data_IF_728205432672
#
_entry.id   IF_728205432672
#
_cell.length_a   1.000
_cell.length_b   1.000
_cell.length_c   1.000
_cell.angle_alpha   90.00
_cell.angle_beta   90.00
_cell.angle_gamma   90.00
#
_symmetry.space_group_name_H-M   'P 1'
#
loop_
_entity.id
_entity.type
_entity.pdbx_description
1 polymer ?
#
# COMPACT_ATOMS: atom_id res chain seq x y z
N UNK A 1 -25.41 26.34 54.96
CA UNK A 1 -26.17 26.05 56.92
C UNK A 1 -24.82 25.39 57.65
N UNK A 2 -24.51 23.64 56.84
CA UNK A 2 -23.71 22.86 57.67
C UNK A 2 -22.13 23.56 58.01
N UNK A 3 -21.66 24.61 57.10
CA UNK A 3 -20.44 25.30 57.04
C UNK A 3 -20.47 26.41 58.28
N UNK A 4 -21.45 26.57 58.29
CA UNK A 4 -21.63 27.84 59.62
C UNK A 4 -21.93 27.42 60.62
N UNK A 5 -22.94 26.46 61.01
CA UNK A 5 -23.08 25.19 61.99
C UNK A 5 -21.25 24.92 62.68
N UNK A 6 -20.78 24.22 61.75
CA UNK A 6 -19.61 23.67 62.38
C UNK A 6 -18.83 24.37 62.64
N UNK A 7 -18.34 25.64 62.15
CA UNK A 7 -17.46 26.66 62.86
C UNK A 7 -18.25 27.20 64.16
N UNK A 8 -19.38 27.75 64.57
CA UNK A 8 -20.10 27.79 65.55
C UNK A 8 -19.74 26.73 66.50
N UNK A 9 -20.13 25.37 66.33
CA UNK A 9 -19.83 24.37 67.15
C UNK A 9 -18.55 24.02 67.26
N UNK A 10 -17.71 24.10 66.37
CA UNK A 10 -16.24 24.33 66.86
C UNK A 10 -15.66 25.37 67.54
N UNK A 11 -15.62 26.91 67.25
CA UNK A 11 -15.40 28.02 68.21
C UNK A 11 -16.26 27.49 69.90
N UNK A 12 -17.28 26.74 70.02
CA UNK A 12 -18.21 26.79 71.24
C UNK A 12 -17.33 25.54 71.82
N UNK A 13 -17.06 24.42 71.25
CA UNK A 13 -15.81 23.76 71.51
C UNK A 13 -14.69 24.03 71.57
N UNK A 14 -14.21 24.86 71.72
CA UNK A 14 -12.77 25.35 71.98
C UNK A 14 -13.16 26.46 72.77
N UNK A 15 -13.64 27.04 73.06
CA UNK A 15 -14.06 27.90 74.02
C UNK A 15 -14.11 27.62 75.41
N UNK A 16 -15.25 26.36 75.62
CA UNK A 16 -15.21 25.56 76.55
C UNK A 16 -14.03 24.66 77.20
N UNK A 17 -13.03 24.33 75.88
CA UNK A 17 -12.06 23.51 75.97
C UNK A 17 -11.07 24.40 76.78
N UNK A 18 -10.83 25.54 76.41
CA UNK A 18 -10.06 27.18 76.69
C UNK A 18 -10.85 27.30 78.56
N UNK A 19 -11.70 27.71 78.94
CA UNK A 19 -12.34 27.51 79.91
C UNK A 19 -12.20 26.40 80.88
N UNK A 20 -12.48 25.33 79.84
CA UNK A 20 -12.18 24.31 81.46
C UNK A 20 -10.49 24.04 81.70
N UNK A 21 -10.00 24.50 80.88
CA UNK A 21 -8.15 24.41 81.26
C UNK A 21 -8.10 25.77 81.84
N UNK A 22 -8.24 26.79 82.18
CA UNK A 22 -8.09 27.90 82.68
C UNK A 22 -8.52 27.41 84.46
N UNK A 23 -9.73 27.02 84.86
CA UNK A 23 -10.09 26.67 85.72
C UNK A 23 -9.31 25.09 86.47
N UNK A 24 -8.07 25.06 86.03
CA UNK A 24 -7.58 23.93 86.70
C UNK A 24 -6.49 24.26 88.05
N UNK A 25 -6.89 23.81 88.99
CA UNK A 25 -5.76 24.14 90.39
C UNK A 25 -4.66 24.01 90.08
N UNK A 26 -3.51 24.70 90.01
CA UNK A 26 -2.50 24.54 90.44
C UNK A 26 -1.46 26.11 90.25
N UNK A 27 -0.18 26.03 89.80
CA UNK A 27 0.68 27.03 89.95
C UNK A 27 1.89 26.79 89.71
N UNK A 28 1.97 27.46 88.47
CA UNK A 28 3.34 27.58 87.92
C UNK A 28 4.59 28.43 87.95
N UNK A 29 5.39 28.20 88.87
CA UNK A 29 6.38 29.17 89.24
C UNK A 29 7.00 29.61 87.66
N UNK A 30 7.04 30.54 86.91
CA UNK A 30 7.78 30.98 85.59
C UNK A 30 9.10 32.04 85.80
N UNK A 31 10.57 31.86 86.81
CA UNK A 31 11.04 32.96 87.04
C UNK A 31 11.92 33.35 84.95
N UNK A 32 12.01 34.38 84.91
CA UNK A 32 12.62 34.63 83.43
C UNK A 32 12.73 36.46 84.16
N UNK A 33 13.87 36.47 83.98
CA UNK A 33 14.33 38.02 83.77
C UNK A 33 14.40 38.63 85.14
N UNK A 34 13.97 38.12 86.02
CA UNK A 34 14.04 38.48 87.75
C UNK A 34 12.78 39.19 87.80
N UNK A 35 12.02 38.64 86.31
CA UNK A 35 10.28 38.84 87.15
C UNK A 35 9.68 37.11 87.40
N UNK A 36 9.03 37.49 88.60
CA UNK A 36 8.44 36.06 89.32
C UNK A 36 6.81 36.39 89.02
N UNK A 37 6.18 35.92 87.92
CA UNK A 37 4.61 35.74 87.66
C UNK A 37 4.40 34.55 88.08
N UNK A 38 3.34 34.26 89.23
CA UNK A 38 2.61 33.31 89.37
C UNK A 38 1.01 33.22 88.66
N UNK A 39 1.33 32.90 87.33
CA UNK A 39 -0.06 32.59 86.39
C UNK A 39 -0.65 31.50 87.42
N UNK A 40 -1.88 31.48 87.30
CA UNK A 40 -2.97 30.05 87.60
C UNK A 40 -2.74 29.30 86.25
N UNK A 41 -2.29 27.61 86.64
CA UNK A 41 -2.03 26.50 85.93
C UNK A 41 -2.34 26.76 84.39
N UNK A 42 -3.91 27.01 84.37
CA UNK A 42 -4.71 27.01 83.13
C UNK A 42 -4.44 28.30 82.34
N UNK A 43 -4.12 29.41 82.92
CA UNK A 43 -3.83 30.36 82.35
C UNK A 43 -2.55 30.44 81.22
N UNK A 44 -1.30 29.71 81.79
CA UNK A 44 -0.24 29.08 81.55
C UNK A 44 -0.20 28.16 80.85
N UNK A 45 -0.80 27.48 80.66
CA UNK A 45 -0.90 26.60 79.31
C UNK A 45 -2.33 26.74 78.01
N UNK A 46 -2.93 27.69 78.51
CA UNK A 46 -3.70 28.42 77.43
C UNK A 46 -2.76 29.20 76.37
N UNK A 47 -2.17 30.00 77.30
CA UNK A 47 -0.94 31.04 76.50
C UNK A 47 -0.07 29.96 76.06
N UNK A 48 0.74 28.78 76.26
CA UNK A 48 1.18 27.88 75.09
C UNK A 48 0.55 27.68 74.21
N UNK A 49 -0.49 26.80 74.31
CA UNK A 49 -1.44 26.40 73.02
C UNK A 49 -1.53 28.11 72.22
N UNK A 50 -1.62 28.52 73.03
CA UNK A 50 -1.72 29.72 71.63
C UNK A 50 -0.74 30.15 70.85
N UNK A 51 0.47 30.49 71.80
CA UNK A 51 1.78 30.29 71.30
C UNK A 51 1.89 29.21 70.31
N UNK A 52 1.66 27.99 70.61
CA UNK A 52 1.93 26.62 69.74
C UNK A 52 0.96 26.87 68.40
N UNK A 53 0.12 27.43 68.89
CA UNK A 53 -0.91 27.68 67.28
C UNK A 53 -0.34 28.57 66.33
N UNK A 54 -0.05 29.72 67.26
CA UNK A 54 0.93 30.70 66.06
C UNK A 54 2.29 30.58 65.57
N UNK A 55 2.97 29.73 66.35
CA UNK A 55 4.05 29.05 65.62
C UNK A 55 3.82 27.95 64.60
N UNK A 56 2.62 27.37 65.18
CA UNK A 56 2.56 26.58 63.65
C UNK A 56 1.67 27.18 62.07
N UNK A 57 0.95 28.03 62.65
CA UNK A 57 0.29 28.97 61.54
C UNK A 57 1.67 29.53 61.17
N UNK A 58 2.55 30.37 61.53
CA UNK A 58 3.68 31.14 61.20
C UNK A 58 4.35 30.09 59.89
N UNK A 59 4.81 28.62 60.47
CA UNK A 59 5.39 27.71 59.73
C UNK A 59 4.89 27.25 58.86
N UNK A 60 3.84 26.73 58.70
CA UNK A 60 2.65 26.91 57.94
C UNK A 60 2.48 27.63 56.40
N UNK A 61 2.49 28.90 56.81
CA UNK A 61 3.10 30.11 55.90
C UNK A 61 4.12 30.08 55.28
N UNK A 62 5.23 29.95 55.97
CA UNK A 62 6.73 29.57 55.75
C UNK A 62 6.77 28.60 54.88
N UNK A 63 6.51 27.68 55.21
CA UNK A 63 6.22 26.29 54.47
C UNK A 63 5.55 26.25 53.26
N UNK A 64 4.96 27.42 52.74
CA UNK A 64 3.80 27.46 51.80
C UNK A 64 4.53 28.24 50.99
N UNK A 65 4.94 29.52 51.55
CA UNK A 65 5.82 30.56 50.53
C UNK A 65 7.10 29.77 49.91
N UNK A 66 7.86 29.17 50.54
CA UNK A 66 8.89 28.26 50.83
C UNK A 66 8.96 26.77 49.53
N UNK A 67 7.41 26.57 49.54
CA UNK A 67 7.33 25.27 48.62
C UNK A 67 6.28 25.75 47.66
N UNK A 68 5.56 27.04 47.54
CA UNK A 68 4.83 27.85 46.21
C UNK A 68 5.60 27.74 45.01
N UNK A 69 6.80 28.29 44.83
CA UNK A 69 8.01 28.02 43.77
C UNK A 69 8.08 26.92 43.29
N UNK A 70 7.73 25.68 43.80
CA UNK A 70 8.28 24.54 43.37
C UNK A 70 6.88 23.86 42.97
N UNK A 71 5.78 23.88 43.61
CA UNK A 71 4.33 23.83 43.10
C UNK A 71 3.41 24.78 41.66
N UNK A 72 4.30 26.06 41.78
CA UNK A 72 4.19 26.62 40.69
C UNK A 72 4.77 26.74 39.31
N UNK A 73 6.25 26.00 39.41
CA UNK A 73 7.27 25.15 38.57
C UNK A 73 6.39 24.50 38.00
N UNK A 74 6.13 23.77 38.90
CA UNK A 74 5.66 22.21 38.44
C UNK A 74 3.99 22.50 37.23
N UNK A 75 3.29 23.25 37.73
CA UNK A 75 2.14 23.64 37.33
C UNK A 75 1.95 24.49 35.77
N UNK A 76 3.34 25.73 35.79
CA UNK A 76 3.70 25.96 34.84
C UNK A 76 3.90 24.73 33.47
N UNK A 77 5.00 23.95 34.06
CA UNK A 77 5.68 22.59 32.98
C UNK A 77 4.74 22.24 32.90
N UNK A 78 3.53 21.75 33.02
CA UNK A 78 2.26 20.65 33.01
C UNK A 78 1.47 21.74 32.10
N UNK A 79 1.26 22.89 32.29
CA UNK A 79 0.60 23.98 31.28
C UNK A 79 1.17 24.02 30.07
N UNK A 80 2.91 23.87 30.04
CA UNK A 80 3.41 23.99 28.62
C UNK A 80 3.66 23.15 27.80
N UNK A 81 3.59 21.96 28.72
CA UNK A 81 3.25 20.75 27.81
C UNK A 81 1.81 20.17 27.54
N UNK A 82 0.88 20.65 28.08
CA UNK A 82 -0.64 20.55 27.24
C UNK A 82 -0.49 21.72 25.96
N UNK A 83 -0.02 22.48 26.34
CA UNK A 83 -0.13 23.62 25.30
C UNK A 83 0.74 23.29 24.20
N UNK A 84 1.89 22.38 24.29
CA UNK A 84 2.81 21.55 23.21
C UNK A 84 2.37 20.51 22.45
N UNK A 85 1.30 20.12 23.32
CA UNK A 85 0.56 18.71 22.65
C UNK A 85 -0.77 19.25 21.96
N UNK A 86 -1.43 20.06 22.29
CA UNK A 86 -2.17 21.05 21.43
C UNK A 86 -1.66 21.46 20.10
N UNK A 87 -0.84 22.03 20.57
CA UNK A 87 0.53 22.46 19.16
C UNK A 87 0.46 21.59 18.08
N UNK A 88 1.00 20.34 18.20
CA UNK A 88 1.29 19.40 18.26
C UNK A 88 0.25 18.59 16.85
N UNK A 89 -1.40 18.20 18.11
CA UNK A 89 -2.30 17.68 17.47
C UNK A 89 -3.12 18.88 16.07
N UNK A 90 -2.95 20.22 16.47
CA UNK A 90 -3.22 21.06 15.73
C UNK A 90 -2.15 21.02 14.51
N UNK A 91 -1.08 21.28 14.33
CA UNK A 91 -0.34 20.91 13.23
C UNK A 91 -0.41 19.80 12.65
N UNK A 92 -0.75 18.61 13.10
CA UNK A 92 -1.29 17.23 12.43
C UNK A 92 -2.47 17.46 11.70
N UNK A 93 -3.38 17.75 12.52
CA UNK A 93 -4.52 18.27 11.67
C UNK A 93 -4.60 19.58 10.49
N UNK A 94 -3.59 20.66 10.86
CA UNK A 94 -3.61 21.53 9.47
C UNK A 94 -2.45 20.76 8.29
N UNK A 95 -2.00 19.66 8.36
CA UNK A 95 -1.13 19.18 7.70
C UNK A 95 -1.82 18.35 6.71
N UNK A 96 -2.78 17.46 7.32
CA UNK A 96 -4.39 16.92 6.86
C UNK A 96 -5.54 17.60 6.39
N UNK A 97 -5.42 18.86 6.66
CA UNK A 97 -6.17 19.89 5.66
C UNK A 97 -5.79 20.54 4.58
N UNK A 98 -4.27 20.29 4.20
CA UNK A 98 -3.95 20.63 2.93
C UNK A 98 -2.88 21.92 3.65
N UNK A 99 -2.82 22.39 4.77
CA UNK A 99 -2.03 24.00 5.11
C UNK A 99 -0.29 23.82 5.63
N UNK A 100 0.33 23.46 4.71
CA UNK A 100 1.56 22.86 5.24
C UNK A 100 2.73 24.29 5.87
N UNK A 101 2.58 25.16 5.48
CA UNK A 101 2.52 26.43 6.22
C UNK A 101 2.21 26.17 7.54
N UNK A 102 0.80 26.42 7.94
CA UNK A 102 0.19 26.86 9.26
C UNK A 102 0.93 25.44 10.29
N UNK A 103 0.96 24.15 9.63
CA UNK A 103 1.32 22.86 10.09
C UNK A 103 2.75 23.24 10.38
N UNK A 104 4.02 24.36 9.65
CA UNK A 104 5.43 24.25 10.04
C UNK A 104 5.15 25.28 11.13
N UNK A 105 4.69 26.15 11.28
CA UNK A 105 4.20 27.29 12.38
C UNK A 105 3.95 26.14 13.68
N UNK A 106 2.72 25.77 13.57
CA UNK A 106 2.66 25.06 14.87
C UNK A 106 3.81 24.10 15.73
N UNK A 107 4.12 23.25 13.90
CA UNK A 107 5.27 22.28 14.51
C UNK A 107 6.32 22.95 15.45
N UNK A 108 7.17 24.22 14.92
CA UNK A 108 7.64 25.38 15.50
C UNK A 108 7.28 25.31 17.19
N UNK A 109 5.97 25.81 16.88
CA UNK A 109 5.24 26.21 18.27
C UNK A 109 5.69 24.67 19.36
N UNK A 110 5.15 23.61 18.90
CA UNK A 110 5.10 22.30 19.64
C UNK A 110 6.75 22.10 19.95
N UNK A 111 7.94 22.17 18.89
CA UNK A 111 9.08 22.11 19.66
C UNK A 111 9.90 22.66 20.39
N UNK A 112 9.46 24.39 20.84
CA UNK A 112 9.42 25.17 21.74
C UNK A 112 9.11 25.04 22.78
N UNK A 113 7.73 24.73 23.11
CA UNK A 113 7.25 23.73 24.23
C UNK A 113 7.42 22.44 24.23
N UNK A 114 8.04 21.63 23.56
CA UNK A 114 8.29 19.98 24.06
C UNK A 114 9.86 19.67 23.22
N UNK A 115 11.07 20.14 23.30
CA UNK A 115 12.04 20.11 23.07
C UNK A 115 12.21 18.88 22.57
N UNK A 116 12.02 18.06 23.44
CA UNK A 116 12.87 16.37 23.40
C UNK A 116 11.88 15.32 22.86
N UNK A 117 10.68 16.35 22.59
CA UNK A 117 9.67 15.12 21.87
C UNK A 117 9.79 15.41 20.00
N UNK A 118 10.63 14.04 19.82
CA UNK A 118 10.57 14.05 18.36
C UNK A 118 9.71 14.15 17.33
N UNK A 119 8.17 13.69 17.53
CA UNK A 119 7.50 14.11 16.86
C UNK A 119 6.93 15.05 16.52
N UNK A 120 7.07 16.43 17.22
CA UNK A 120 6.94 17.89 16.84
C UNK A 120 8.14 18.07 15.87
N UNK A 121 9.41 17.53 16.13
CA UNK A 121 10.51 17.69 14.64
C UNK A 121 10.08 16.82 13.10
N UNK A 122 10.02 15.67 13.56
CA UNK A 122 9.49 14.80 12.61
C UNK A 122 7.89 15.77 11.46
N UNK A 123 7.32 16.01 12.83
CA UNK A 123 5.88 17.08 11.83
C UNK A 123 6.66 18.19 11.11
N UNK A 124 7.35 18.99 11.57
CA UNK A 124 8.16 20.04 10.83
C UNK A 124 8.95 19.68 9.69
N UNK A 125 9.71 18.60 9.88
CA UNK A 125 10.10 17.86 8.82
C UNK A 125 9.20 17.66 7.77
N UNK A 126 8.31 16.79 8.02
CA UNK A 126 6.98 16.66 6.92
C UNK A 126 6.41 17.99 6.60
N UNK A 127 6.14 19.10 7.22
CA UNK A 127 5.79 20.31 6.91
C UNK A 127 6.66 20.69 5.98
N UNK A 128 7.96 20.74 5.80
CA UNK A 128 9.30 21.48 5.12
C UNK A 128 8.33 20.80 3.67
N UNK A 129 8.84 19.37 4.10
CA UNK A 129 8.45 18.80 3.05
C UNK A 129 7.60 18.79 2.02
N UNK A 130 5.76 18.84 2.26
CA UNK A 130 4.88 19.06 1.44
C UNK A 130 4.78 21.03 1.27
N UNK A 131 5.65 21.70 1.90
CA UNK A 131 6.01 22.89 1.33
C UNK A 131 7.01 22.84 0.64
N UNK A 132 7.59 22.09 -0.54
CA UNK A 132 8.96 21.84 -1.02
C UNK A 132 9.81 22.53 -0.59
N UNK A 133 10.34 22.99 0.81
CA UNK A 133 11.26 23.17 1.47
C UNK A 133 12.20 21.53 1.58
N UNK A 134 13.13 21.29 0.15
CA UNK A 134 13.15 19.97 0.21
C UNK A 134 14.88 20.14 0.94
N UNK A 135 15.64 21.05 0.72
CA UNK A 135 17.10 21.35 1.89
C UNK A 135 16.50 21.27 3.35
N UNK A 136 15.60 22.23 3.56
CA UNK A 136 15.27 22.32 5.03
C UNK A 136 14.84 20.76 5.51
N UNK A 137 13.53 20.23 4.62
CA UNK A 137 13.30 18.87 5.11
C UNK A 137 14.15 17.71 5.23
N UNK A 138 15.53 18.03 4.82
CA UNK A 138 16.50 16.89 4.34
C UNK A 138 17.82 17.50 5.84
N UNK A 139 17.44 18.44 6.08
CA UNK A 139 18.53 18.80 7.19
C UNK A 139 17.78 18.30 8.55
N UNK A 140 16.60 18.74 8.63
CA UNK A 140 15.84 17.92 9.97
C UNK A 140 15.48 16.53 10.16
N UNK A 141 15.37 15.74 8.59
CA UNK A 141 15.80 14.32 8.86
C UNK A 141 16.90 13.45 9.13
N UNK A 142 18.07 14.32 8.85
CA UNK A 142 19.41 13.80 8.81
C UNK A 142 19.37 14.19 10.94
N UNK A 143 19.03 14.87 11.20
CA UNK A 143 19.32 15.18 12.73
C UNK A 143 18.19 14.03 13.60
N UNK A 144 17.56 13.75 13.15
CA UNK A 144 16.70 12.19 13.50
C UNK A 144 16.71 11.10 12.92
N UNK A 145 18.17 10.68 12.36
CA UNK A 145 18.90 9.81 12.43
C UNK A 145 19.51 9.19 13.21
N UNK A 146 19.66 10.15 14.02
CA UNK A 146 20.77 10.15 15.37
C UNK A 146 20.22 9.62 16.47
N UNK A 147 19.00 9.15 16.70
CA UNK A 147 18.26 7.94 17.68
C UNK A 147 17.34 7.38 16.81
N UNK A 148 17.58 6.29 17.67
CA UNK A 148 17.01 4.90 17.07
C UNK A 148 15.28 4.97 17.19
N UNK A 149 14.71 5.32 18.05
CA UNK A 149 13.28 5.80 17.92
C UNK A 149 12.86 6.54 16.94
N UNK A 150 13.70 7.16 16.24
CA UNK A 150 12.85 8.32 14.86
C UNK A 150 13.84 7.54 13.88
N UNK A 151 15.01 7.31 13.93
CA UNK A 151 15.33 6.56 12.27
C UNK A 151 14.61 6.12 11.15
N UNK A 152 13.71 5.07 11.69
CA UNK A 152 12.89 4.39 10.59
C UNK A 152 12.19 5.42 10.19
N UNK A 153 11.53 6.58 10.87
CA UNK A 153 10.33 7.66 10.39
C UNK A 153 10.88 8.50 9.55
N UNK A 154 12.53 8.62 9.90
CA UNK A 154 13.18 9.70 9.20
C UNK A 154 13.60 9.02 7.85
N UNK A 155 14.30 7.73 7.78
CA UNK A 155 14.67 7.16 6.88
C UNK A 155 13.09 7.30 5.99
N UNK A 156 12.02 6.56 6.20
CA UNK A 156 10.99 7.11 5.31
C UNK A 156 10.43 8.59 4.44
N UNK A 157 10.79 9.86 5.20
CA UNK A 157 10.75 10.85 4.95
C UNK A 157 11.81 11.10 4.19
N UNK A 158 12.92 10.82 3.91
CA UNK A 158 14.16 10.68 3.38
C UNK A 158 13.74 9.67 1.77
N UNK A 159 13.59 8.91 2.41
CA UNK A 159 12.56 7.62 0.62
C UNK A 159 12.13 8.42 0.16
N UNK A 160 10.65 8.88 0.82
CA UNK A 160 10.10 9.58 -0.15
C UNK A 160 10.22 10.98 -0.44
N UNK A 161 11.41 12.06 0.03
CA UNK A 161 11.74 12.99 -0.69
C UNK A 161 13.10 12.44 -2.25
N UNK A 162 13.27 11.52 -1.84
CA UNK A 162 14.43 10.63 -3.00
C UNK A 162 13.65 10.54 -4.11
N UNK A 163 12.67 9.86 -3.65
CA UNK A 163 11.38 9.44 -5.26
C UNK A 163 10.57 10.96 -5.89
N UNK A 164 10.28 11.60 -4.86
CA UNK A 164 9.97 13.33 -5.02
C UNK A 164 11.01 14.07 -6.13
N UNK A 165 12.48 13.28 -5.91
CA UNK A 165 13.40 14.17 -7.04
C UNK A 165 13.91 13.22 -7.91
N UNK A 166 13.43 11.96 -7.93
CA UNK A 166 13.80 11.08 -8.98
C UNK A 166 14.81 10.58 -8.90
N UNK A 167 15.45 10.33 -7.98
CA UNK A 167 16.76 9.89 -7.49
C UNK A 167 16.47 8.02 -6.72
N UNK A 168 15.92 7.48 -7.42
CA UNK A 168 16.23 6.13 -6.88
C UNK A 168 17.01 5.18 -6.16
N UNK A 169 18.49 5.50 -6.47
CA UNK A 169 19.84 4.92 -6.10
C UNK A 169 19.90 5.85 -4.72
N UNK A 170 19.41 6.80 -4.50
CA UNK A 170 19.54 7.62 -3.04
C UNK A 170 17.90 6.62 -1.89
N UNK A 171 16.97 7.24 -3.07
CA UNK A 171 16.02 5.96 -1.84
C UNK A 171 16.09 4.65 -1.50
N UNK A 172 16.31 4.24 -2.50
CA UNK A 172 16.97 2.60 -2.13
C UNK A 172 18.09 2.17 -1.06
N UNK A 173 19.23 3.11 -1.16
CA UNK A 173 19.91 3.66 0.08
C UNK A 173 19.55 3.61 1.41
N UNK A 174 18.61 4.54 1.23
CA UNK A 174 17.75 5.04 2.27
C UNK A 174 16.50 3.64 2.72
N UNK A 175 15.95 3.04 1.78
CA UNK A 175 15.28 1.45 1.99
C UNK A 175 16.45 0.77 2.69
N UNK A 176 17.08 0.32 2.31
CA UNK A 176 18.05 -0.53 2.79
C UNK A 176 18.49 -0.56 4.17
N UNK A 177 18.77 1.12 4.53
CA UNK A 177 19.17 1.70 5.65
C UNK A 177 18.22 0.67 7.29
N UNK A 178 16.99 1.65 6.58
CA UNK A 178 15.60 1.19 7.05
C UNK A 178 15.79 -0.36 7.29
N UNK A 179 15.66 -1.20 6.70
CA UNK A 179 16.03 -2.57 6.54
C UNK A 179 16.39 -3.14 7.60
N UNK A 180 17.78 -2.42 7.84
CA UNK A 180 18.86 -2.67 8.25
C UNK A 180 18.18 -2.34 9.83
N UNK A 181 17.39 -1.19 10.13
CA UNK A 181 17.36 -1.27 11.36
C UNK A 181 16.20 -1.56 12.15
N UNK A 182 15.08 -1.48 11.46
CA UNK A 182 13.76 -2.65 11.66
C UNK A 182 14.22 -3.39 9.91
N UNK A 183 14.04 -4.59 10.93
CA UNK A 183 13.77 -5.50 9.53
C UNK A 183 12.26 -6.07 9.23
N UNK A 184 11.25 -5.51 10.26
CA UNK A 184 9.69 -5.67 9.89
C UNK A 184 9.09 -4.58 9.48
N UNK A 185 9.93 -3.78 8.45
CA UNK A 185 9.56 -2.68 7.76
C UNK A 185 9.04 -3.33 6.82
N UNK A 186 7.88 -3.22 6.79
CA UNK A 186 7.01 -3.29 5.10
C UNK A 186 7.60 -2.81 3.72
N UNK A 187 7.29 -1.54 3.97
CA UNK A 187 7.52 -0.22 3.17
C UNK A 187 9.39 -0.57 2.59
N UNK A 188 9.92 -0.83 3.75
CA UNK A 188 11.40 -0.77 3.67
C UNK A 188 11.90 -2.24 2.60
N UNK A 189 11.10 -3.47 3.28
CA UNK A 189 11.46 -5.00 2.85
C UNK A 189 11.39 -4.44 1.13
N UNK A 190 9.31 -4.17 0.88
CA UNK A 190 9.25 -4.16 -0.14
C UNK A 190 9.44 -3.25 -1.38
N UNK A 191 10.10 -1.58 -1.20
CA UNK A 191 10.83 -1.03 -1.75
C UNK A 191 12.50 -1.61 -2.37
N UNK A 192 13.24 -3.07 -1.05
CA UNK A 192 14.48 -3.23 -1.76
C UNK A 192 13.90 -4.51 -2.88
N UNK A 193 12.72 -5.23 -1.99
CA UNK A 193 11.97 -6.27 -3.17
C UNK A 193 11.82 -5.75 -4.36
N UNK A 194 11.29 -4.88 -5.00
CA UNK A 194 10.88 -4.04 -6.02
C UNK A 194 12.60 -4.28 -6.69
N UNK A 195 12.94 -3.64 -6.16
CA UNK A 195 14.40 -3.10 -6.55
C UNK A 195 15.30 -4.40 -7.34
N UNK A 196 15.72 -5.21 -6.26
CA UNK A 196 15.87 -6.84 -7.16
C UNK A 196 15.70 -7.20 -7.66
N UNK A 197 13.69 -7.85 -8.25
CA UNK A 197 12.83 -8.14 -8.80
C UNK A 197 13.31 -7.12 -10.21
N UNK A 198 13.13 -5.72 -10.26
CA UNK A 198 13.84 -5.53 -11.45
C UNK A 198 15.10 -5.27 -11.88
N UNK A 199 15.83 -5.28 -11.22
CA UNK A 199 17.40 -5.98 -11.53
C UNK A 199 17.91 -6.97 -12.13
N UNK A 200 16.73 -7.95 -11.88
CA UNK A 200 16.81 -9.59 -12.10
C UNK A 200 17.37 -10.16 -11.15
N UNK A 201 17.66 -9.86 -10.24
CA UNK A 201 18.48 -10.34 -8.58
C UNK A 201 17.47 -11.31 -7.71
N UNK A 202 16.96 -12.62 -8.97
CA UNK A 202 15.50 -13.23 -8.09
C UNK A 202 16.53 -14.01 -7.09
N UNK A 203 17.48 -14.37 -6.86
CA UNK A 203 18.50 -15.33 -5.60
C UNK A 203 18.02 -14.63 -4.70
N UNK A 204 18.27 -13.45 -4.54
CA UNK A 204 18.59 -12.78 -3.20
C UNK A 204 16.82 -12.24 -2.85
N UNK A 205 16.00 -11.76 -3.74
CA UNK A 205 14.30 -11.66 -4.12
C UNK A 205 13.94 -12.79 -3.32
N UNK A 206 14.15 -14.10 -3.81
CA UNK A 206 13.34 -15.69 -2.70
C UNK A 206 14.17 -15.79 -1.56
N UNK A 207 15.40 -14.77 -1.26
CA UNK A 207 15.98 -14.98 0.40
C UNK A 207 14.93 -14.06 1.02
N UNK A 208 14.51 -13.25 0.44
CA UNK A 208 13.91 -11.99 0.87
C UNK A 208 12.61 -12.39 1.44
N UNK A 209 11.99 -13.46 0.74
CA UNK A 209 10.35 -13.91 0.57
C UNK A 209 10.59 -15.02 1.53
N UNK A 210 11.69 -15.74 1.61
CA UNK A 210 11.97 -16.82 2.65
C UNK A 210 12.09 -16.44 4.09
N UNK A 211 12.31 -15.06 4.27
CA UNK A 211 12.43 -15.11 5.71
C UNK A 211 10.66 -14.63 6.33
N UNK A 212 10.55 -13.66 4.84
CA UNK A 212 9.14 -13.00 5.08
C UNK A 212 8.47 -13.65 6.43
N UNK A 213 7.80 -13.39 7.19
CA UNK A 213 6.79 -13.72 8.21
C UNK A 213 5.36 -14.07 7.63
N UNK A 214 4.70 -14.85 7.83
CA UNK A 214 2.78 -15.25 7.20
C UNK A 214 2.26 -15.38 8.31
N UNK A 215 2.05 -14.33 8.93
CA UNK A 215 1.15 -14.65 9.78
C UNK A 215 -0.21 -15.39 9.79
N UNK A 216 -1.20 -14.38 8.88
CA UNK A 216 -2.51 -15.04 8.54
C UNK A 216 -2.20 -16.40 7.37
N UNK A 217 -3.53 -17.07 6.57
CA UNK A 217 -3.54 -18.54 5.59
C UNK A 217 -3.00 -17.14 4.38
N UNK A 218 -3.50 -15.94 4.52
CA UNK A 218 -3.40 -15.06 3.12
C UNK A 218 -1.89 -14.92 2.96
N UNK A 219 -1.43 -14.15 3.83
CA UNK A 219 0.21 -14.06 4.09
C UNK A 219 0.57 -15.02 3.34
N UNK A 220 0.83 -16.53 3.38
CA UNK A 220 0.99 -17.80 3.18
C UNK A 220 0.99 -17.97 2.16
N UNK A 221 -0.22 -17.58 1.56
CA UNK A 221 -0.60 -17.59 0.04
C UNK A 221 -0.21 -16.49 -0.71
N UNK A 222 0.24 -15.55 -0.45
CA UNK A 222 0.47 -14.20 -0.91
C UNK A 222 2.28 -14.54 -1.43
N UNK A 223 2.94 -14.92 -0.11
CA UNK A 223 4.29 -15.36 -0.23
C UNK A 223 4.40 -16.78 -0.91
N UNK A 224 3.59 -17.59 -1.23
CA UNK A 224 3.78 -18.81 -1.76
C UNK A 224 4.04 -18.00 -3.52
N UNK A 225 3.02 -17.38 -3.75
CA UNK A 225 2.73 -17.09 -4.93
C UNK A 225 3.90 -15.72 -5.25
N UNK A 226 4.23 -15.25 -4.39
CA UNK A 226 5.48 -14.37 -4.94
C UNK A 226 6.78 -15.01 -5.35
N UNK A 227 6.36 -16.10 -4.38
CA UNK A 227 8.11 -17.01 -4.56
C UNK A 227 7.39 -18.03 -5.70
N UNK A 228 6.63 -18.83 -6.34
CA UNK A 228 6.31 -19.28 -7.61
C UNK A 228 6.65 -18.17 -8.55
N UNK A 229 6.12 -17.20 -8.82
CA UNK A 229 6.14 -15.69 -9.82
C UNK A 229 7.64 -15.78 -9.88
N UNK A 230 9.19 -15.64 -8.53
CA UNK A 230 10.56 -15.76 -9.08
C UNK A 230 10.93 -16.78 -9.73
N UNK A 231 10.57 -17.75 -9.37
CA UNK A 231 10.89 -19.11 -9.47
C UNK A 231 10.94 -19.30 -10.93
N UNK A 232 9.52 -19.05 -11.51
CA UNK A 232 8.92 -18.79 -13.36
C UNK A 232 9.98 -18.17 -13.87
N UNK A 233 10.29 -16.73 -12.99
CA UNK A 233 11.24 -15.94 -13.91
C UNK A 233 12.48 -16.56 -14.25
N UNK A 234 13.26 -16.90 -13.13
CA UNK A 234 14.43 -17.74 -13.15
C UNK A 234 14.38 -19.07 -14.19
N UNK A 235 13.39 -19.81 -14.08
CA UNK A 235 13.09 -20.42 -14.80
C UNK A 235 13.03 -20.48 -16.19
N UNK A 236 12.66 -19.11 -17.12
CA UNK A 236 12.42 -18.71 -18.29
C UNK A 236 13.75 -17.68 -18.57
N UNK A 237 14.31 -17.48 -17.28
CA UNK A 237 15.68 -17.01 -17.86
C UNK A 237 16.86 -18.44 -18.15
N UNK A 238 16.96 -19.06 -17.46
CA UNK A 238 17.79 -20.45 -17.31
C UNK A 238 16.97 -21.21 -18.60
N UNK A 239 15.93 -21.31 -19.43
CA UNK A 239 15.40 -22.21 -19.92
C UNK A 239 16.54 -22.24 -21.69
N UNK A 240 16.98 -21.17 -21.79
CA UNK A 240 18.10 -21.59 -22.82
C UNK A 240 19.63 -21.83 -22.79
N UNK A 241 19.79 -21.27 -21.69
CA UNK A 241 21.24 -21.18 -20.89
C UNK A 241 21.28 -22.58 -20.16
N UNK A 242 20.52 -22.72 -18.85
CA UNK A 242 21.16 -23.82 -18.23
C UNK A 242 19.59 -24.40 -18.34
N UNK A 243 18.91 -25.55 -19.36
CA UNK A 243 17.38 -26.19 -19.50
C UNK A 243 17.63 -26.76 -17.90
N UNK A 244 18.85 -27.75 -17.50
CA UNK A 244 17.89 -28.65 -16.09
C UNK A 244 17.83 -27.55 -15.38
N UNK A 245 18.59 -26.56 -14.62
CA UNK A 245 18.10 -25.55 -13.97
C UNK A 245 16.93 -24.78 -13.87
N UNK A 246 16.52 -24.64 -15.36
CA UNK A 246 15.42 -23.81 -15.32
C UNK A 246 14.14 -24.73 -14.64
N UNK A 247 14.09 -26.36 -15.61
CA UNK A 247 13.08 -26.95 -15.09
C UNK A 247 12.96 -27.05 -13.76
N UNK A 248 13.79 -27.20 -12.69
CA UNK A 248 14.07 -27.26 -10.88
C UNK A 248 13.46 -26.17 -10.65
N UNK A 249 13.56 -25.25 -11.43
CA UNK A 249 12.94 -23.81 -10.98
C UNK A 249 11.61 -23.84 -11.21
N UNK A 250 10.95 -24.53 -12.20
CA UNK A 250 9.20 -24.77 -12.36
C UNK A 250 8.76 -25.36 -12.22
N UNK A 251 10.13 -26.63 -11.86
CA UNK A 251 8.79 -27.56 -10.94
C UNK A 251 8.64 -26.84 -9.57
N UNK A 252 9.70 -26.44 -8.90
CA UNK A 252 9.37 -25.76 -7.63
C UNK A 252 8.62 -24.85 -7.66
N UNK A 253 8.19 -24.15 -8.83
CA UNK A 253 7.08 -22.71 -8.73
C UNK A 253 5.82 -23.83 -8.85
N UNK A 254 5.87 -24.95 -9.85
CA UNK A 254 4.49 -25.81 -9.91
C UNK A 254 3.94 -26.39 -8.44
N UNK A 255 5.36 -26.61 -7.61
CA UNK A 255 5.15 -27.30 -6.07
C UNK A 255 4.51 -26.17 -5.50
N UNK A 256 4.52 -24.63 -5.40
CA UNK A 256 3.83 -24.15 -4.66
C UNK A 256 2.53 -23.67 -5.33
N UNK A 257 2.29 -23.43 -6.51
CA UNK A 257 1.53 -23.28 -7.61
C UNK A 257 1.27 -24.05 -8.50
N UNK A 258 0.22 -25.20 -8.64
CA UNK A 258 -0.07 -26.71 -9.01
C UNK A 258 -0.91 -25.77 -10.33
N UNK A 259 -1.80 -25.21 -10.49
CA UNK A 259 -1.98 -24.23 -11.94
C UNK A 259 -1.80 -23.25 -12.84
N UNK A 260 -0.31 -22.67 -12.41
CA UNK A 260 0.52 -22.26 -12.70
C UNK A 260 1.06 -21.93 -14.31
N UNK A 261 0.32 -21.67 -14.86
CA UNK A 261 0.53 -21.97 -16.50
C UNK A 261 1.45 -21.33 -16.85
N UNK A 262 2.12 -20.48 -16.82
CA UNK A 262 3.32 -20.06 -17.37
C UNK A 262 4.82 -20.73 -17.13
N UNK A 263 4.50 -21.46 -15.72
CA UNK A 263 6.01 -21.90 -15.43
C UNK A 263 5.77 -23.53 -16.05
N UNK A 264 4.30 -24.13 -16.33
CA UNK A 264 3.99 -25.66 -16.42
C UNK A 264 4.29 -25.37 -18.32
N UNK A 265 4.35 -24.32 -18.89
CA UNK A 265 4.95 -24.31 -20.39
C UNK A 265 6.06 -24.55 -20.50
N UNK A 266 7.13 -23.51 -19.50
CA UNK A 266 8.55 -23.77 -19.55
C UNK A 266 8.83 -25.00 -19.11
N UNK A 267 8.40 -25.84 -18.29
CA UNK A 267 8.65 -27.34 -18.08
C UNK A 267 8.29 -27.91 -19.03
N UNK A 268 7.48 -27.91 -19.85
CA UNK A 268 6.94 -29.02 -20.92
C UNK A 268 7.70 -28.60 -22.05
N UNK A 269 7.92 -27.66 -22.08
CA UNK A 269 8.96 -27.34 -23.36
C UNK A 269 10.24 -27.43 -22.86
N UNK A 270 11.00 -27.39 -22.00
CA UNK A 270 11.99 -28.21 -21.80
C UNK A 270 12.15 -29.75 -21.76
N UNK A 271 10.98 -30.22 -21.19
CA UNK A 271 10.65 -31.60 -21.60
C UNK A 271 10.51 -32.21 -22.94
N UNK A 272 10.19 -31.56 -23.53
CA UNK A 272 9.94 -31.55 -25.04
C UNK A 272 11.13 -31.22 -25.87
N UNK A 273 12.06 -30.22 -25.70
CA UNK A 273 13.48 -30.17 -25.72
C UNK A 273 14.35 -31.66 -25.95
N UNK A 274 13.87 -32.20 -24.62
CA UNK A 274 14.67 -33.06 -24.28
C UNK A 274 14.17 -35.11 -24.95
N UNK A 275 13.66 -34.63 -25.57
CA UNK A 275 12.41 -36.07 -25.90
C UNK A 275 11.98 -36.74 -24.59
N UNK A 276 11.61 -35.92 -23.84
CA UNK A 276 10.64 -36.26 -22.59
C UNK A 276 9.01 -35.98 -22.81
N UNK A 277 9.20 -36.62 -24.11
CA UNK A 277 7.41 -35.96 -24.34
C UNK A 277 6.21 -36.97 -24.03
N UNK A 278 6.35 -37.71 -23.30
CA UNK A 278 5.48 -38.40 -22.38
C UNK A 278 5.52 -37.45 -21.22
N UNK A 279 6.19 -37.26 -20.40
CA UNK A 279 5.85 -36.15 -18.89
C UNK A 279 5.84 -34.89 -19.71
N UNK A 280 5.81 -34.11 -20.31
CA UNK A 280 5.48 -32.86 -21.39
C UNK A 280 3.83 -33.04 -21.62
N UNK A 281 3.33 -34.04 -22.23
CA UNK A 281 2.08 -34.16 -22.39
C UNK A 281 1.26 -34.52 -21.19
N UNK A 282 1.51 -35.56 -20.44
CA UNK A 282 0.77 -35.31 -18.69
C UNK A 282 1.12 -34.24 -18.15
N UNK A 283 1.69 -33.80 -17.97
CA UNK A 283 1.95 -32.33 -17.53
C UNK A 283 0.81 -31.30 -17.58
N UNK A 284 1.07 -30.84 -19.42
CA UNK A 284 0.28 -30.24 -20.21
C UNK A 284 -1.51 -30.64 -20.01
N UNK A 285 -1.55 -31.83 -19.73
CA UNK A 285 -2.84 -31.99 -19.68
C UNK A 285 -3.49 -31.88 -18.76
N UNK A 286 -2.79 -32.09 -17.41
CA UNK A 286 -3.23 -31.78 -16.13
C UNK A 286 -3.47 -29.72 -16.21
N UNK A 287 -2.80 -29.52 -16.57
CA UNK A 287 -2.93 -27.74 -16.60
C UNK A 287 -3.87 -27.41 -17.24
N UNK A 288 -4.04 -27.87 -18.17
CA UNK A 288 -5.54 -28.16 -19.74
C UNK A 288 -6.86 -28.26 -18.91
N UNK A 289 -7.11 -29.74 -18.01
CA UNK A 289 -7.97 -29.83 -17.35
C UNK A 289 -8.33 -28.70 -16.27
N UNK A 290 -7.36 -27.68 -15.44
CA UNK A 290 -7.80 -27.21 -14.49
C UNK A 290 -7.74 -25.80 -15.01
N UNK A 291 -7.15 -25.36 -16.18
CA UNK A 291 -7.37 -23.91 -16.64
C UNK A 291 -8.23 -23.53 -17.91
N UNK A 292 -7.78 -24.87 -18.94
CA UNK A 292 -8.51 -24.63 -20.10
C UNK A 292 -7.43 -23.27 -20.99
N UNK A 293 -6.37 -22.85 -20.60
CA UNK A 293 -5.80 -21.80 -21.45
C UNK A 293 -5.28 -22.45 -22.88
N UNK A 294 -5.33 -21.36 -23.85
CA UNK A 294 -5.17 -21.89 -25.19
C UNK A 294 -3.50 -21.94 -25.07
N UNK A 295 -2.57 -21.36 -24.89
CA UNK A 295 -1.30 -21.91 -24.88
C UNK A 295 -0.53 -23.04 -24.70
N UNK A 296 -1.83 -23.52 -23.21
CA UNK A 296 -1.59 -25.14 -23.09
C UNK A 296 -1.90 -26.11 -24.33
N UNK A 297 -2.98 -25.42 -24.89
CA UNK A 297 -3.53 -26.38 -25.73
C UNK A 297 -2.53 -26.82 -27.19
N UNK A 298 -2.20 -25.35 -27.15
CA UNK A 298 -1.08 -24.93 -28.51
C UNK A 298 0.06 -25.90 -28.21
N UNK A 299 0.87 -25.59 -27.24
CA UNK A 299 1.90 -26.62 -26.79
C UNK A 299 1.64 -27.97 -27.03
N UNK A 300 0.38 -28.37 -26.30
CA UNK A 300 0.27 -29.79 -26.31
C UNK A 300 0.03 -30.42 -27.60
N UNK A 301 -0.33 -29.85 -28.62
CA UNK A 301 -0.68 -29.93 -30.18
C UNK A 301 0.88 -30.10 -30.61
N UNK A 302 1.58 -29.41 -30.30
CA UNK A 302 3.17 -29.40 -30.94
C UNK A 302 4.25 -29.88 -29.80
N UNK A 303 3.71 -30.95 -28.96
CA UNK A 303 4.23 -31.48 -27.79
C UNK A 303 5.54 -32.70 -28.76
N UNK A 304 5.51 -33.34 -29.94
CA UNK A 304 5.74 -34.23 -30.80
C UNK A 304 6.58 -33.31 -31.76
N UNK A 305 7.41 -32.78 -31.66
CA UNK A 305 8.91 -32.59 -32.80
C UNK A 305 8.33 -33.14 -34.15
N UNK A 306 8.23 -33.03 -35.64
CA UNK A 306 7.90 -33.64 -37.08
C UNK A 306 6.41 -33.98 -37.17
N UNK A 307 5.38 -33.73 -35.95
CA UNK A 307 4.06 -34.49 -36.32
C UNK A 307 3.37 -33.83 -37.44
N UNK A 308 2.58 -34.17 -38.25
CA UNK A 308 1.62 -34.18 -39.30
C UNK A 308 0.64 -32.79 -38.85
N UNK A 309 -0.07 -32.13 -39.38
CA UNK A 309 -1.25 -31.14 -38.54
C UNK A 309 -2.35 -32.34 -38.76
N UNK A 310 -2.34 -33.51 -39.26
CA UNK A 310 -3.78 -33.99 -38.76
C UNK A 310 -3.02 -35.08 -37.46
N UNK A 311 -1.91 -35.59 -37.20
CA UNK A 311 -1.55 -35.53 -36.09
C UNK A 311 -1.59 -34.76 -34.49
N UNK A 312 -1.28 -33.66 -34.93
CA UNK A 312 -1.80 -32.48 -34.25
C UNK A 312 -3.12 -32.97 -33.35
N UNK A 313 -3.70 -32.40 -34.62
CA UNK A 313 -5.15 -32.14 -34.46
C UNK A 313 -5.76 -33.55 -33.64
N UNK A 314 -5.47 -35.06 -34.24
CA UNK A 314 -6.10 -35.96 -33.48
C UNK A 314 -5.45 -36.31 -31.67
N UNK A 315 -4.40 -35.23 -31.57
CA UNK A 315 -4.05 -35.62 -30.69
C UNK A 315 -4.76 -34.60 -29.78
N UNK A 316 -5.47 -32.92 -29.84
CA UNK A 316 -5.71 -32.31 -29.87
C UNK A 316 -7.27 -32.64 -29.46
N UNK A 317 -7.53 -33.62 -30.19
CA UNK A 317 -8.76 -34.23 -29.98
C UNK A 317 -8.71 -35.26 -28.57
N UNK A 318 -8.15 -36.06 -28.36
CA UNK A 318 -7.77 -36.47 -27.13
C UNK A 318 -7.80 -35.40 -25.85
N UNK A 319 -7.92 -34.12 -25.85
CA UNK A 319 -8.23 -33.74 -24.67
C UNK A 319 -9.15 -32.20 -24.51
N UNK A 320 -9.54 -32.13 -25.45
CA UNK A 320 -10.98 -31.35 -25.92
C UNK A 320 -12.06 -32.19 -26.34
N UNK A 321 -12.82 -32.18 -25.35
CA UNK A 321 -14.27 -32.57 -26.47
C UNK A 321 -14.97 -32.23 -27.16
N UNK A 322 -15.91 -33.23 -27.76
CA UNK A 322 -16.61 -32.34 -28.27
C UNK A 322 -18.16 -32.74 -28.51
N UNK A 323 -18.65 -31.75 -28.15
CA UNK A 323 -18.59 -30.02 -28.38
C UNK A 323 -17.84 -29.48 -27.81
N UNK A 324 -16.85 -28.68 -28.13
CA UNK A 324 -15.97 -28.02 -26.94
C UNK A 324 -16.98 -27.46 -25.48
N UNK A 325 -16.05 -27.17 -24.19
CA UNK A 325 -16.96 -27.15 -23.32
C UNK A 325 -16.43 -25.58 -23.29
N UNK A 326 -15.79 -25.21 -23.51
CA UNK A 326 -15.67 -23.17 -23.61
C UNK A 326 -15.10 -22.85 -25.20
N UNK A 327 -15.10 -21.62 -25.20
CA UNK A 327 -14.81 -20.65 -26.54
C UNK A 327 -13.06 -21.39 -26.55
N UNK A 328 -12.17 -20.82 -25.41
CA UNK A 328 -10.92 -21.23 -25.90
C UNK A 328 -10.39 -22.37 -26.55
N UNK A 329 -11.36 -23.76 -25.91
CA UNK A 329 -11.35 -25.25 -26.20
C UNK A 329 -12.33 -25.03 -28.10
N UNK A 330 -12.84 -24.43 -27.99
CA UNK A 330 -13.38 -24.19 -29.58
C UNK A 330 -12.47 -23.80 -30.57
N UNK A 331 -11.80 -22.85 -30.02
CA UNK A 331 -10.97 -22.03 -30.90
C UNK A 331 -9.47 -23.00 -30.91
N UNK A 332 -9.04 -23.47 -30.11
CA UNK A 332 -7.93 -24.37 -30.04
C UNK A 332 -8.08 -25.41 -31.22
N UNK A 333 -9.13 -26.22 -30.77
CA UNK A 333 -9.44 -26.88 -31.75
C UNK A 333 -10.00 -27.02 -33.47
N UNK A 334 -10.40 -25.73 -33.58
CA UNK A 334 -10.54 -25.19 -34.84
C UNK A 334 -9.33 -24.42 -35.56
N UNK A 335 -8.38 -23.99 -34.59
CA UNK A 335 -7.19 -23.99 -35.18
C UNK A 335 -6.29 -24.84 -35.83
N UNK A 336 -6.55 -26.16 -34.87
CA UNK A 336 -6.12 -27.21 -35.14
C UNK A 336 -6.32 -28.05 -36.94
N UNK A 337 -7.76 -27.74 -37.02
CA UNK A 337 -8.37 -28.50 -38.02
C UNK A 337 -8.45 -27.65 -38.78
N UNK A 338 -8.04 -26.07 -38.97
CA UNK A 338 -7.66 -25.49 -40.26
C UNK A 338 -6.46 -25.62 -40.98
N UNK A 339 -5.19 -26.09 -39.90
CA UNK A 339 -4.04 -26.20 -40.19
C UNK A 339 -4.49 -27.69 -40.96
N UNK A 340 -5.35 -28.64 -40.69
CA UNK A 340 -5.35 -30.29 -41.19
C UNK A 340 -6.32 -30.19 -42.19
N UNK A 341 -6.31 -28.95 -42.77
CA UNK A 341 -7.65 -28.82 -43.79
C UNK A 341 -8.85 -29.66 -43.69
N UNK A 342 -9.02 -29.95 -42.32
CA UNK A 342 -10.34 -30.13 -42.22
C UNK A 342 -12.13 -29.17 -41.16
N UNK A 343 -12.30 -28.33 -42.89
CA UNK A 343 -13.10 -27.67 -42.47
C UNK A 343 -14.20 -27.75 -41.82
N UNK A 344 -15.55 -28.79 -42.19
CA UNK A 344 -16.43 -28.85 -41.24
C UNK A 344 -16.32 -29.49 -39.91
N UNK A 345 -14.92 -30.39 -39.30
CA UNK A 345 -14.86 -30.05 -38.22
C UNK A 345 -14.23 -28.56 -37.64
N UNK A 346 -13.48 -28.12 -37.86
CA UNK A 346 -13.00 -26.42 -37.71
C UNK A 346 -14.56 -25.44 -37.58
N UNK A 347 -15.64 -25.75 -38.54
CA UNK A 347 -16.69 -25.24 -38.28
C UNK A 347 -17.60 -25.67 -37.28
N UNK A 348 -17.63 -27.07 -37.15
CA UNK A 348 -18.71 -27.70 -36.42
C UNK A 348 -17.80 -27.46 -34.25
N UNK A 349 -16.73 -26.81 -34.30
CA UNK A 349 -16.08 -26.69 -33.39
C UNK A 349 -16.46 -25.02 -32.99
N UNK A 350 -16.57 -24.22 -33.64
CA UNK A 350 -16.90 -22.79 -33.59
C UNK A 350 -18.08 -22.39 -33.43
N UNK A 351 -19.08 -23.63 -34.20
CA UNK A 351 -20.84 -23.30 -34.12
C UNK A 351 -21.32 -23.04 -32.77
N UNK A 352 -20.92 -23.21 -31.19
CA UNK A 352 -21.44 -22.46 -30.29
C UNK A 352 -21.41 -21.12 -29.94
N UNK A 353 -20.11 -20.52 -31.24
CA UNK A 353 -19.61 -19.37 -30.18
C UNK A 353 -19.55 -18.26 -31.13
N UNK A 354 -20.51 -18.72 -32.44
CA UNK A 354 -20.61 -17.28 -33.40
C UNK A 354 -21.93 -16.44 -33.06
N UNK A 355 -22.17 -16.47 -31.65
CA UNK A 355 -23.68 -15.64 -31.39
C UNK A 355 -22.96 -13.79 -31.20
N UNK A 356 -24.38 -13.14 -30.95
CA UNK A 356 -23.26 -12.14 -30.70
C UNK A 356 -22.33 -11.50 -30.10
N UNK A 357 -22.10 -12.19 -29.20
CA UNK A 357 -20.63 -12.28 -27.41
C UNK A 357 -19.36 -12.58 -29.05
N UNK A 358 -19.49 -13.31 -30.01
CA UNK A 358 -18.29 -13.43 -30.68
C UNK A 358 -17.05 -12.98 -30.75
N UNK A 359 -16.19 -13.16 -30.44
CA UNK A 359 -15.17 -12.56 -30.02
C UNK A 359 -13.99 -12.15 -31.37
N UNK A 360 -13.12 -11.44 -31.38
CA UNK A 360 -12.19 -10.93 -32.47
C UNK A 360 -11.66 -12.23 -32.85
N UNK A 361 -11.16 -13.28 -32.19
CA UNK A 361 -10.53 -14.31 -32.65
C UNK A 361 -11.53 -15.79 -33.37
N UNK A 362 -12.85 -16.07 -32.83
CA UNK A 362 -13.84 -16.66 -33.33
C UNK A 362 -14.41 -15.91 -34.24
N UNK A 363 -14.52 -14.53 -34.80
CA UNK A 363 -14.49 -14.11 -36.08
C UNK A 363 -12.89 -14.31 -37.05
N UNK A 364 -11.87 -14.26 -36.81
CA UNK A 364 -11.42 -14.55 -37.73
C UNK A 364 -11.07 -15.91 -38.03
N UNK A 365 -11.39 -16.90 -37.44
CA UNK A 365 -11.07 -18.35 -37.66
C UNK A 365 -12.17 -18.69 -38.47
N UNK A 366 -13.39 -17.55 -38.26
CA UNK A 366 -14.72 -18.28 -39.41
C UNK A 366 -14.35 -17.87 -40.75
N UNK A 367 -13.75 -16.56 -40.53
CA UNK A 367 -13.24 -16.11 -41.87
C UNK A 367 -12.55 -16.86 -42.83
N UNK A 368 -11.13 -17.49 -41.72
CA UNK A 368 -10.53 -18.26 -42.40
C UNK A 368 -10.89 -20.19 -43.05
N UNK A 369 -12.03 -19.98 -42.56
CA UNK A 369 -12.70 -21.51 -42.89
C UNK A 369 -13.93 -21.47 -43.86
N UNK A 370 -14.45 -20.24 -44.23
CA UNK A 370 -15.22 -19.64 -45.36
C UNK A 370 -14.27 -19.20 -46.60
N UNK A 371 -13.09 -18.75 -46.48
CA UNK A 371 -12.08 -18.94 -47.51
C UNK A 371 -11.43 -20.50 -48.37
N UNK A 372 -11.35 -20.89 -46.62
CA UNK A 372 -10.64 -22.20 -46.86
C UNK A 372 -11.59 -23.51 -47.47
N UNK A 373 -12.91 -23.43 -47.03
CA UNK A 373 -14.02 -24.27 -47.25
C UNK A 373 -14.77 -23.87 -48.59
N UNK A 374 -15.13 -22.59 -48.88
CA UNK A 374 -16.02 -22.23 -49.78
C UNK A 374 -15.42 -21.15 -51.00
N UNK A 375 -14.27 -20.94 -50.71
CA UNK A 375 -13.55 -20.25 -51.67
C UNK A 375 -14.65 -18.46 -51.50
N UNK A 376 -15.31 -18.30 -50.45
CA UNK A 376 -16.21 -17.60 -50.63
C UNK A 376 -15.77 -16.21 -49.84
N UNK A 377 -14.88 -15.01 -50.50
CA UNK A 377 -14.04 -14.18 -50.42
C UNK A 377 -15.13 -12.86 -49.58
N UNK A 378 -16.86 -13.01 -50.34
CA UNK A 378 -17.91 -11.94 -49.88
C UNK A 378 -18.02 -12.71 -48.42
N UNK A 379 -17.79 -13.59 -47.87
CA UNK A 379 -18.34 -14.02 -46.49
C UNK A 379 -17.06 -13.74 -45.64
N UNK A 380 -15.72 -14.71 -46.29
CA UNK A 380 -14.72 -14.04 -45.24
C UNK A 380 -14.66 -12.56 -44.64
N UNK A 381 -14.67 -11.84 -45.85
CA UNK A 381 -14.62 -9.94 -45.70
C UNK A 381 -16.38 -9.70 -44.59
N UNK A 382 -17.03 -10.07 -44.50
CA UNK A 382 -18.11 -9.97 -43.85
C UNK A 382 -17.68 -10.72 -42.28
N UNK A 383 -16.83 -11.47 -42.27
CA UNK A 383 -16.47 -11.93 -40.51
C UNK A 383 -15.20 -11.21 -40.09
N UNK A 384 -14.67 -10.63 -41.36
CA UNK A 384 -13.07 -9.90 -40.87
C UNK A 384 -13.82 -8.88 -40.69
N UNK A 385 -15.13 -7.53 -41.34
CA UNK A 385 -15.86 -6.75 -40.35
C UNK A 385 -16.18 -6.94 -39.08
N UNK A 386 -16.62 -7.70 -38.75
CA UNK A 386 -17.36 -8.68 -37.63
C UNK A 386 -16.08 -8.28 -36.61
N UNK A 387 -14.81 -9.26 -36.85
CA UNK A 387 -13.91 -9.35 -35.73
C UNK A 387 -13.30 -7.83 -35.39
N UNK A 388 -13.39 -6.90 -36.94
CA UNK A 388 -13.16 -5.40 -35.81
C UNK A 388 -13.61 -5.01 -35.19
N UNK A 389 -14.80 -5.02 -34.97
CA UNK A 389 -16.08 -4.61 -33.93
C UNK A 389 -16.35 -5.57 -32.53
N UNK A 390 -15.75 -6.69 -32.74
CA UNK A 390 -16.10 -7.97 -31.74
C UNK A 390 -15.16 -7.64 -30.49
N UNK A 391 -15.46 -8.39 -29.34
CA UNK A 391 -14.84 -8.12 -28.23
C UNK A 391 -13.47 -8.99 -28.53
N UNK A 392 -12.08 -8.13 -27.71
CA UNK A 392 -11.06 -8.59 -27.65
C UNK A 392 -10.86 -10.51 -27.18
N UNK A 393 -10.09 -10.96 -27.33
CA UNK A 393 -10.18 -12.09 -26.49
C UNK A 393 -9.12 -12.30 -25.44
N UNK A 394 -9.03 -12.83 -24.26
CA UNK A 394 -8.24 -12.79 -23.45
C UNK A 394 -6.28 -12.88 -24.05
N UNK A 395 -5.79 -11.90 -23.16
CA UNK A 395 -4.23 -11.98 -23.22
C UNK A 395 -3.98 -11.37 -22.19
N UNK A 396 -2.68 -11.52 -21.83
CA UNK A 396 -1.55 -11.56 -20.95
C UNK A 396 -1.46 -9.88 -20.89
N UNK A 397 -2.04 -8.91 -20.23
CA UNK A 397 -2.32 -7.70 -19.51
C UNK A 397 -1.60 -7.65 -18.16
N UNK A 398 -0.91 -6.30 -18.36
CA UNK A 398 -0.35 -5.37 -17.42
C UNK A 398 0.09 -3.95 -17.54
N UNK A 399 -0.67 -3.49 -16.81
CA UNK A 399 -0.76 -2.12 -16.55
C UNK A 399 -0.82 -0.87 -18.23
N UNK A 400 -1.90 -1.47 -18.10
CA UNK A 400 -2.46 -1.45 -20.22
C UNK A 400 -1.72 -1.54 -21.14
N UNK A 401 -0.57 -2.88 -21.02
CA UNK A 401 0.40 -3.33 -22.16
C UNK A 401 -0.27 -4.55 -21.92
N UNK A 402 -0.50 -5.01 -23.58
CA UNK A 402 -0.96 -6.19 -23.99
C UNK A 402 0.46 -7.05 -24.58
N UNK A 403 0.62 -8.53 -23.96
CA UNK A 403 1.94 -9.26 -24.56
C UNK A 403 1.29 -10.77 -24.70
N UNK A 404 2.20 -11.32 -25.89
CA UNK A 404 1.63 -12.23 -26.33
C UNK A 404 2.62 -13.08 -25.34
N UNK A 405 3.33 -13.28 -24.18
CA UNK A 405 3.58 -14.18 -23.35
C UNK A 405 3.45 -13.65 -22.23
N UNK A 406 3.34 -14.18 -21.27
CA UNK A 406 3.52 -13.98 -19.68
C UNK A 406 5.12 -13.46 -19.41
N UNK A 407 4.94 -12.32 -18.70
CA UNK A 407 5.96 -11.21 -18.16
C UNK A 407 5.94 -11.68 -16.63
N UNK A 408 7.24 -11.67 -16.13
CA UNK A 408 7.49 -11.54 -14.57
C UNK A 408 7.12 -10.46 -14.00
N UNK A 409 7.55 -9.17 -14.74
CA UNK A 409 7.12 -7.89 -14.31
C UNK A 409 6.50 -7.25 -15.12
N UNK A 410 5.97 -6.02 -14.73
CA UNK A 410 5.03 -4.70 -16.15
C UNK A 410 6.78 -4.06 -16.11
N UNK A 411 6.83 -3.47 -17.41
CA UNK A 411 7.68 -3.20 -18.17
C UNK A 411 7.62 -1.36 -17.76
N UNK A 412 6.04 -0.93 -17.12
CA UNK A 412 5.69 0.43 -17.20
C UNK A 412 5.89 0.77 -15.68
N UNK A 413 5.41 -0.35 -14.67
CA UNK A 413 5.63 -0.02 -13.07
C UNK A 413 6.68 -0.66 -12.41
N UNK A 414 7.38 -2.03 -12.91
CA UNK A 414 8.54 -2.66 -12.28
C UNK A 414 7.62 -3.58 -11.59
N UNK A 415 6.47 -3.90 -11.41
CA UNK A 415 5.85 -4.47 -10.11
C UNK A 415 5.59 -5.98 -10.80
N UNK A 416 6.15 -7.02 -9.61
CA UNK A 416 6.16 -8.49 -9.86
C UNK A 416 4.51 -8.91 -9.75
N UNK A 417 4.17 -9.97 -10.81
CA UNK A 417 3.08 -10.45 -11.31
C UNK A 417 2.17 -9.94 -10.97
N UNK A 418 2.19 -8.97 -12.48
CA UNK A 418 1.31 -7.90 -12.80
C UNK A 418 0.51 -7.97 -13.64
N UNK A 419 1.13 -9.09 -14.71
CA UNK A 419 0.81 -9.70 -15.87
C UNK A 419 -0.35 -10.64 -15.54
N UNK A 420 -2.11 -10.77 -15.86
CA UNK A 420 -2.77 -11.68 -15.54
C UNK A 420 -3.09 -11.74 -16.76
N UNK A 421 -3.99 -13.09 -17.66
CA UNK A 421 -4.71 -13.23 -18.33
C UNK A 421 -6.37 -12.91 -18.46
N UNK A 422 -6.27 -11.69 -19.14
CA UNK A 422 -7.87 -11.57 -19.13
C UNK A 422 -8.10 -10.65 -20.55
N UNK A 423 -9.56 -10.18 -20.69
CA UNK A 423 -9.81 -9.05 -21.65
C UNK A 423 -8.99 -8.30 -21.52
N UNK A 424 -8.29 -7.74 -23.10
CA UNK A 424 -7.36 -6.00 -22.73
C UNK A 424 -8.97 -5.37 -22.70
N UNK A 425 -8.43 -4.44 -21.62
CA UNK A 425 -9.72 -3.24 -21.32
C UNK A 425 -9.19 -2.11 -22.16
N UNK A 426 -9.40 -1.97 -23.36
CA UNK A 426 -9.27 -1.19 -24.71
C UNK A 426 -10.03 0.14 -23.86
N UNK A 427 -9.28 0.89 -23.47
CA UNK A 427 -9.44 2.21 -23.46
C UNK A 427 -9.32 2.95 -24.96
N UNK A 428 -10.56 3.01 -25.71
CA UNK A 428 -10.78 3.39 -26.54
C UNK A 428 -11.10 4.86 -26.65
N UNK A 429 -10.10 5.26 -25.97
CA UNK A 429 -10.22 6.83 -25.95
C UNK A 429 -9.87 6.96 -27.53
N UNK A 430 -10.43 7.27 -28.70
CA UNK A 430 -10.39 8.22 -29.74
C UNK A 430 -10.58 9.40 -28.77
N UNK A 431 -9.64 10.17 -28.89
CA UNK A 431 -9.65 11.72 -28.28
C UNK A 431 -10.78 12.08 -28.83
N UNK A 432 -11.66 12.28 -28.57
CA UNK A 432 -12.98 13.46 -28.85
C UNK A 432 -12.08 14.90 -29.63
N UNK A 433 -12.52 14.33 -31.04
CA UNK A 433 -11.56 15.39 -31.95
C UNK A 433 -12.31 16.42 -31.30
N UNK A 434 -11.68 17.65 -30.46
CA UNK A 434 -12.47 18.81 -30.25
C UNK A 434 -13.50 19.53 -30.71
N UNK A 435 -14.74 19.56 -30.47
CA UNK A 435 -15.86 19.69 -31.64
C UNK A 435 -14.82 20.58 -32.20
N UNK A 436 -15.34 21.24 -33.86
CA UNK A 436 -14.68 21.62 -34.34
C UNK A 436 -15.11 23.32 -33.94
N UNK A 437 -14.18 24.31 -34.00
CA UNK A 437 -14.32 25.77 -33.38
C UNK A 437 -16.02 26.35 -33.60
N UNK A 438 -16.34 27.19 -33.10
CA UNK A 438 -17.68 27.51 -33.37
C UNK A 438 -17.59 28.19 -34.20
N UNK A 439 -18.46 27.77 -35.24
CA UNK A 439 -18.30 28.41 -36.62
C UNK A 439 -18.70 30.30 -35.90
N UNK A 440 -18.14 30.73 -36.51
CA UNK A 440 -18.50 32.59 -35.99
C UNK A 440 -19.79 32.69 -37.08
N UNK A 441 -20.35 33.17 -36.48
CA UNK A 441 -22.17 33.73 -36.98
C UNK A 441 -21.52 34.49 -38.59
N UNK A 442 -22.44 33.67 -39.73
CA UNK A 442 -22.07 34.29 -41.08
C UNK A 442 -23.02 35.83 -40.79
N UNK A 443 -21.77 36.42 -41.29
CA UNK A 443 -22.23 38.07 -40.47
C UNK A 443 -23.24 38.38 -41.90
N UNK A 444 -24.16 38.10 -40.80
CA UNK A 444 -26.12 38.77 -41.79
C UNK A 444 -25.56 40.13 -42.64
N UNK A 445 -25.99 40.35 -44.07
CA UNK A 445 -25.56 41.45 -44.96
C UNK A 445 -26.07 42.42 -43.77
N UNK A 446 -25.32 43.58 -43.91
CA UNK A 446 -26.31 45.15 -43.58
C UNK A 446 -26.97 45.51 -44.25
N UNK A 447 -28.45 46.11 -44.00
CA UNK A 447 -29.58 46.03 -44.44
C UNK A 447 -28.54 47.72 -45.58
N UNK A 448 -29.03 47.35 -47.01
CA UNK A 448 -28.89 48.61 -47.29
C UNK A 448 -29.67 49.95 -47.53
N UNK A 449 -29.05 51.08 -46.85
CA UNK A 449 -29.54 52.13 -47.03
C UNK A 449 -30.18 52.57 -48.02
N UNK A 450 -31.63 52.90 -48.07
CA UNK A 450 -32.43 53.27 -49.24
C UNK A 450 -31.63 54.11 -50.55
N UNK A 451 -31.55 54.05 -51.66
CA UNK A 451 -31.08 55.01 -52.07
C UNK A 451 -32.06 56.09 -52.62
N UNK A 452 -31.68 57.01 -52.50
CA UNK A 452 -32.62 58.28 -52.83
C UNK A 452 -32.24 58.29 -54.07
N UNK A 453 -33.29 58.08 -55.54
CA UNK A 453 -33.19 59.01 -56.41
C UNK A 453 -33.17 60.58 -56.68
N UNK A 454 -32.89 61.25 -57.03
CA UNK A 454 -33.48 62.60 -57.32
C UNK A 454 -34.22 62.53 -58.40
N UNK A 455 -35.39 62.95 -58.21
CA UNK A 455 -36.54 64.63 -58.19
C UNK A 455 -37.68 64.28 -57.70
#
# INVERSE_FOLDING_TARGET
>A
MIRLASWIVGSLAITALAAWLISLPGTLTLEAAGYRMQPRLGAAIFIFILVAIVVIGLWAILRRILSAPRNMARRSRERRREQGVEALSDAIVALQAGDPARARMLAREAQARLPTNAAARLLEARADLALGDMPAAREHYRALIASEKTAVAALTGLYDQARAQHRPEAALTFARKALALAPQSGWAADAVFDDLTRRGQWADAVAMVNVEQASSREDRARKRRRQAVIETARAREAETSAPLAGLDHALTALKLLPDFVPAALIAARIHINRGDTRKAMSLLRRIWRATGHPDVAALYAHAQPGASAVERLRRLGEIIETPPPHRAAGMALARSAIDAYDWPLARSALAPFIGPDATQGVASLMAEIEEGQSGDQGKAREWLARAVRAPRDPAWTADGLVSDEWEPMSPVTGKLDAFEWKVPMTITGRPLADPPPPQLPVEAPLPLAPAANPT
#
